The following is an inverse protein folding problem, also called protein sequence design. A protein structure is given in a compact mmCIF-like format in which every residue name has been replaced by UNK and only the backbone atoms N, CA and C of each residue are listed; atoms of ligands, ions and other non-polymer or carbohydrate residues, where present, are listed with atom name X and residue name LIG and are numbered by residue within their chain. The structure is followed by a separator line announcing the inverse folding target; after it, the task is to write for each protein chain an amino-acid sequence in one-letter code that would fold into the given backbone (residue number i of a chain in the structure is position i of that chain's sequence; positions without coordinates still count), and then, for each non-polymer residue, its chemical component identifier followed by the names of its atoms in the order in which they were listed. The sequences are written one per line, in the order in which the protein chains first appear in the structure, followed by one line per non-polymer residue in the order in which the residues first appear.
data_IF_062485753012
#
_entry.id   IF_062485753012
#
_cell.length_a   1.000
_cell.length_b   1.000
_cell.length_c   1.000
_cell.angle_alpha   90.00
_cell.angle_beta   90.00
_cell.angle_gamma   90.00
#
_symmetry.space_group_name_H-M   'P 1'
#
loop_
_entity.id
_entity.type
_entity.pdbx_description
1 polymer ?
#
# COMPACT_ATOMS: atom_id res chain seq x y z
N UNK A 1 -18.26 17.86 -9.92
CA UNK A 1 -17.05 17.55 -9.00
C UNK A 1 -17.68 17.73 -8.05
N UNK A 2 -17.62 16.93 -6.90
CA UNK A 2 -18.27 16.66 -5.37
C UNK A 2 -16.72 16.64 -4.59
N UNK A 3 -15.86 17.27 -4.63
CA UNK A 3 -14.50 17.52 -3.78
C UNK A 3 -14.92 18.79 -2.96
N UNK A 4 -15.73 19.07 -3.23
CA UNK A 4 -15.68 20.50 -1.83
C UNK A 4 -16.75 19.74 -0.70
N UNK A 5 -17.52 18.73 -1.22
CA UNK A 5 -18.72 18.56 -0.12
C UNK A 5 -18.33 17.27 0.84
N UNK A 6 -18.55 17.36 1.82
CA UNK A 6 -17.99 16.46 2.91
C UNK A 6 -19.26 15.17 2.72
N UNK A 7 -18.79 13.75 3.12
CA UNK A 7 -17.25 13.80 3.59
C UNK A 7 -16.03 13.90 2.97
N UNK A 8 -16.19 13.40 1.23
CA UNK A 8 -15.51 13.89 -0.01
C UNK A 8 -13.95 14.60 -0.14
N UNK A 9 -14.01 15.56 0.75
CA UNK A 9 -13.25 16.67 0.85
C UNK A 9 -12.31 16.50 1.37
N UNK A 10 -13.01 15.79 3.21
CA UNK A 10 -12.18 15.45 3.89
C UNK A 10 -10.99 14.13 3.75
N UNK A 11 -11.77 13.38 3.46
CA UNK A 11 -11.32 12.07 2.70
C UNK A 11 -9.73 12.83 1.17
N UNK A 12 -10.29 13.44 0.42
CA UNK A 12 -9.60 14.00 -0.22
C UNK A 12 -8.13 14.90 0.63
N UNK A 13 -8.63 15.51 1.11
CA UNK A 13 -7.17 16.00 1.77
C UNK A 13 -7.01 15.42 2.41
N UNK A 14 -7.11 14.49 3.30
CA UNK A 14 -6.51 13.40 3.69
C UNK A 14 -5.47 12.40 2.52
N UNK A 15 -5.51 11.88 1.66
CA UNK A 15 -5.08 11.67 0.91
C UNK A 15 -3.63 12.73 0.50
N UNK A 16 -4.30 13.98 -0.02
CA UNK A 16 -2.97 14.71 -0.79
C UNK A 16 -2.16 14.98 0.63
N UNK A 17 -2.09 15.03 1.85
CA UNK A 17 -1.74 15.07 2.56
C UNK A 17 -0.65 13.77 2.89
N UNK A 18 -1.01 12.70 3.01
CA UNK A 18 -0.17 11.47 2.65
C UNK A 18 0.20 11.61 1.78
N UNK A 19 0.27 11.33 0.30
CA UNK A 19 0.85 11.05 -0.85
C UNK A 19 1.43 11.87 -0.72
N UNK A 20 1.21 13.43 -1.06
CA UNK A 20 2.49 14.76 -1.52
C UNK A 20 3.71 14.72 -0.58
N UNK A 21 4.17 14.41 0.24
CA UNK A 21 5.49 13.98 0.41
C UNK A 21 6.18 13.06 -0.46
N UNK A 22 5.42 11.77 -1.11
CA UNK A 22 5.50 11.08 -1.41
C UNK A 22 6.11 11.07 -2.90
N UNK A 23 4.96 12.02 -3.32
CA UNK A 23 4.73 12.49 -4.83
C UNK A 23 6.26 13.69 -5.11
N UNK A 24 6.20 14.38 -3.94
CA UNK A 24 7.18 15.16 -3.78
C UNK A 24 8.66 14.66 -3.81
N UNK A 25 9.15 13.68 -3.55
CA UNK A 25 9.99 12.49 -3.12
C UNK A 25 10.55 11.83 -3.98
N UNK A 26 9.69 11.94 -4.83
CA UNK A 26 9.77 11.05 -6.03
C UNK A 26 10.52 11.89 -7.07
N UNK A 27 9.81 13.24 -7.40
CA UNK A 27 9.83 14.00 -8.30
C UNK A 27 11.36 14.26 -7.95
N UNK A 28 11.66 14.59 -6.67
CA UNK A 28 13.54 14.91 -6.06
C UNK A 28 14.46 13.97 -6.72
N UNK A 29 13.52 12.69 -6.25
CA UNK A 29 15.16 11.34 -7.41
C UNK A 29 14.69 11.56 -8.78
N UNK A 30 13.85 11.83 -9.34
CA UNK A 30 14.13 12.22 -10.81
C UNK A 30 14.64 13.22 -11.44
N UNK A 31 14.19 14.23 -10.80
CA UNK A 31 15.18 15.20 -11.07
C UNK A 31 16.93 14.99 -10.55
N UNK A 32 17.42 13.99 -9.64
CA UNK A 32 18.58 13.83 -9.47
C UNK A 32 18.99 13.04 -10.85
N UNK A 33 18.09 11.90 -11.07
CA UNK A 33 18.36 11.19 -12.50
C UNK A 33 18.57 11.91 -13.51
N UNK A 34 17.81 13.24 -13.75
CA UNK A 34 17.97 14.36 -14.64
C UNK A 34 19.38 15.05 -14.89
N UNK A 35 19.79 15.11 -13.56
CA UNK A 35 21.30 16.23 -13.52
C UNK A 35 22.46 15.13 -13.54
N UNK A 36 22.23 13.99 -13.37
CA UNK A 36 23.70 12.68 -13.15
C UNK A 36 23.72 11.99 -13.86
N UNK A 37 22.16 11.26 -14.34
CA UNK A 37 22.24 10.02 -15.34
C UNK A 37 22.14 8.91 -13.91
N UNK A 38 22.23 8.98 -13.10
CA UNK A 38 22.09 8.06 -11.22
C UNK A 38 21.19 8.73 -10.76
N UNK A 39 20.23 7.53 -9.47
CA UNK A 39 19.93 8.01 -8.00
C UNK A 39 19.35 6.62 -7.67
N UNK A 40 18.55 7.00 -6.72
CA UNK A 40 17.74 6.11 -5.99
C UNK A 40 16.51 5.99 -6.91
N UNK A 41 16.08 4.53 -6.35
CA UNK A 41 15.03 3.67 -7.07
C UNK A 41 13.82 3.39 -5.99
N UNK A 42 12.41 3.30 -6.38
CA UNK A 42 11.63 3.42 -5.64
C UNK A 42 11.64 2.08 -5.17
N UNK A 43 11.29 0.93 -3.72
CA UNK A 43 11.51 -0.73 -3.73
C UNK A 43 10.36 -1.03 -4.77
N UNK A 44 10.79 -2.29 -4.77
CA UNK A 44 10.10 -3.19 -5.79
C UNK A 44 8.94 -4.12 -4.78
N UNK A 45 7.91 -3.64 -4.39
CA UNK A 45 6.96 -4.57 -4.02
C UNK A 45 6.28 -5.72 -4.54
N UNK A 46 6.48 -6.80 -3.48
CA UNK A 46 5.93 -8.51 -3.81
C UNK A 46 4.99 -9.02 -2.57
N UNK A 47 3.96 -8.94 -2.82
CA UNK A 47 3.12 -9.59 -1.93
C UNK A 47 2.82 -11.15 -2.86
N UNK A 48 3.00 -11.77 -1.75
CA UNK A 48 2.54 -12.89 -2.72
C UNK A 48 2.97 -14.19 -3.82
N UNK A 49 4.29 -13.11 -4.27
CA UNK A 49 4.76 -13.40 -5.51
C UNK A 49 4.48 -12.63 -6.49
N UNK A 50 2.99 -11.66 -5.93
CA UNK A 50 2.31 -10.38 -7.28
C UNK A 50 3.42 -9.69 -7.20
N UNK A 51 3.66 -8.71 -8.22
CA UNK A 51 4.03 -7.19 -8.06
C UNK A 51 3.85 -6.47 -9.45
N UNK A 52 3.80 -5.35 -9.02
CA UNK A 52 3.69 -4.54 -10.61
C UNK A 52 2.42 -3.56 -10.51
N UNK A 53 1.81 -2.89 -11.33
CA UNK A 53 0.73 -1.92 -10.84
C UNK A 53 -0.23 -2.59 -11.02
N UNK A 54 -0.83 -3.65 -11.19
CA UNK A 54 -2.29 -4.19 -11.17
C UNK A 54 -2.01 -4.58 -9.71
N UNK A 55 -3.72 -4.24 -9.19
CA UNK A 55 -3.76 -4.80 -7.62
C UNK A 55 -3.48 -6.26 -7.82
N UNK A 56 -2.99 -6.93 -6.35
CA UNK A 56 -3.48 -8.19 -6.43
C UNK A 56 -4.88 -8.55 -5.62
N UNK A 57 -5.87 -9.34 -6.27
CA UNK A 57 -7.19 -9.97 -6.12
C UNK A 57 -6.55 -11.08 -5.34
N UNK A 58 -7.79 -11.15 -4.56
CA UNK A 58 -7.94 -12.24 -2.91
C UNK A 58 -9.19 -12.74 -3.02
N UNK A 59 -9.56 -14.04 -2.96
CA UNK A 59 -10.94 -14.34 -2.72
C UNK A 59 -11.06 -14.86 -1.63
N UNK A 60 -11.68 -14.07 0.16
CA UNK A 60 -11.82 -14.42 0.98
C UNK A 60 -12.96 -15.03 1.48
N UNK A 61 -13.29 -15.53 2.84
CA UNK A 61 -14.59 -16.10 2.99
C UNK A 61 -14.54 -15.05 4.52
N UNK A 62 -15.80 -14.64 4.81
CA UNK A 62 -16.19 -13.51 5.87
C UNK A 62 -15.84 -14.41 7.06
N UNK A 63 -15.31 -13.96 7.93
CA UNK A 63 -14.89 -14.98 9.36
C UNK A 63 -13.38 -15.50 9.26
N UNK A 64 -12.45 -15.78 8.19
CA UNK A 64 -11.72 -16.14 8.10
C UNK A 64 -10.14 -14.97 8.42
N UNK A 65 -9.33 -16.04 8.23
CA UNK A 65 -8.14 -15.28 7.99
C UNK A 65 -7.09 -15.27 6.72
N UNK A 66 -6.88 -14.44 6.01
CA UNK A 66 -5.47 -14.34 4.92
C UNK A 66 -4.50 -14.23 5.73
N UNK A 67 -3.07 -14.87 5.11
CA UNK A 67 -1.80 -14.40 5.19
C UNK A 67 -1.26 -14.05 4.09
N UNK A 68 -0.62 -12.52 4.28
CA UNK A 68 -0.12 -12.29 3.01
C UNK A 68 1.18 -11.88 3.48
N UNK A 69 2.38 -11.96 2.22
CA UNK A 69 3.90 -12.47 2.69
C UNK A 69 4.22 -11.53 1.93
N UNK A 70 5.42 -10.21 2.14
CA UNK A 70 6.04 -9.58 1.27
C UNK A 70 7.58 -9.74 1.56
N UNK A 71 7.99 -11.00 1.93
CA UNK A 71 9.37 -11.16 1.81
C UNK A 71 10.47 -11.20 0.89
N UNK A 72 9.64 -10.76 -0.18
CA UNK A 72 10.04 -11.03 -1.50
C UNK A 72 10.65 -9.51 -1.71
N UNK A 73 9.99 -8.80 -1.70
CA UNK A 73 10.16 -7.16 -1.65
C UNK A 73 11.68 -7.11 -1.20
N UNK A 74 11.85 -6.18 -2.73
CA UNK A 74 13.33 -5.95 -2.80
C UNK A 74 13.95 -4.14 -3.17
N UNK A 75 14.54 -3.72 -2.61
CA UNK A 75 15.30 -2.76 -2.86
C UNK A 75 16.05 -2.82 -3.99
N UNK A 76 16.65 -1.67 -5.14
CA UNK A 76 17.62 -2.05 -6.23
C UNK A 76 18.89 -1.23 -5.77
N UNK A 77 18.56 -0.59 -5.09
CA UNK A 77 19.99 -0.33 -4.43
C UNK A 77 20.63 -1.03 -3.19
N UNK A 78 19.29 -2.01 -3.09
CA UNK A 78 20.23 -2.71 -1.56
C UNK A 78 20.02 -1.88 -0.27
N UNK A 79 18.92 -0.53 -0.43
CA UNK A 79 18.90 -0.40 0.71
C UNK A 79 18.11 -0.82 1.75
N UNK A 80 17.76 -0.29 3.23
CA UNK A 80 17.15 -0.91 4.07
C UNK A 80 15.79 -0.10 4.07
N UNK A 81 14.68 -1.25 4.43
CA UNK A 81 13.10 -0.08 4.19
C UNK A 81 12.51 -0.72 5.28
N UNK A 82 11.28 -0.20 5.55
CA UNK A 82 10.41 -1.07 6.18
C UNK A 82 8.87 -0.71 5.31
N UNK A 83 8.05 -1.80 6.19
CA UNK A 83 6.74 -1.84 5.06
C UNK A 83 5.86 -1.82 6.46
N UNK A 84 4.60 -1.14 5.56
CA UNK A 84 3.02 -1.07 6.21
C UNK A 84 2.02 -1.47 5.72
N UNK A 85 1.18 -2.38 6.46
CA UNK A 85 0.08 -2.58 5.81
C UNK A 85 -1.02 -1.81 6.61
N UNK A 86 -2.25 -1.32 5.70
CA UNK A 86 -3.37 -0.77 5.47
C UNK A 86 -4.67 -0.91 5.13
N UNK A 87 -6.01 -0.44 5.44
CA UNK A 87 -6.67 -0.57 4.58
C UNK A 87 -7.31 1.07 4.42
N UNK A 88 -7.78 0.82 3.15
CA UNK A 88 -8.31 1.66 2.33
C UNK A 88 -9.87 1.84 3.01
N UNK A 89 -10.25 2.63 3.64
CA UNK A 89 -11.34 2.85 4.78
C UNK A 89 -12.59 3.10 4.01
N UNK A 90 -12.50 4.08 3.02
CA UNK A 90 -13.63 4.72 2.10
C UNK A 90 -14.37 2.75 1.18
N UNK A 91 -13.17 2.40 0.96
CA UNK A 91 -13.80 1.25 -0.01
C UNK A 91 -14.37 0.03 1.01
N UNK A 92 -15.79 -0.30 0.93
CA UNK A 92 -16.04 -1.48 1.83
C UNK A 92 -16.67 -0.75 3.17
N UNK A 93 -17.56 -1.14 3.87
CA UNK A 93 -17.77 -0.69 5.49
C UNK A 93 -17.16 -1.67 5.84
N UNK A 94 -16.92 -3.08 6.64
CA UNK A 94 -15.90 -3.75 6.97
C UNK A 94 -14.82 -2.92 7.13
N UNK A 95 -14.31 -3.52 8.25
CA UNK A 95 -12.70 -2.85 8.47
C UNK A 95 -12.01 -4.59 9.14
N UNK A 96 -10.72 -4.81 8.28
CA UNK A 96 -9.92 -5.29 8.55
C UNK A 96 -9.13 -5.35 9.73
N UNK A 97 -8.92 -6.54 10.74
CA UNK A 97 -8.01 -6.53 11.67
C UNK A 97 -6.40 -7.14 10.90
N UNK A 98 -5.10 -6.38 11.21
CA UNK A 98 -4.44 -6.89 10.71
C UNK A 98 -3.37 -7.01 11.82
N UNK A 99 -2.81 -8.22 11.86
CA UNK A 99 -1.67 -8.38 12.96
C UNK A 99 -0.43 -7.91 12.73
N UNK A 100 0.16 -7.08 13.32
CA UNK A 100 1.44 -6.33 13.59
C UNK A 100 1.50 -6.06 11.98
N UNK A 101 0.95 -4.70 11.64
CA UNK A 101 0.93 -4.33 10.36
C UNK A 101 2.27 -3.67 10.01
N UNK A 102 3.27 -3.45 10.34
CA UNK A 102 4.46 -3.58 9.99
C UNK A 102 5.79 -4.94 9.84
N UNK A 103 5.33 -6.12 10.09
CA UNK A 103 5.72 -6.92 9.87
C UNK A 103 5.78 -7.09 8.43
N UNK A 104 6.59 -8.59 7.98
CA UNK A 104 7.00 -8.88 6.46
C UNK A 104 5.94 -9.65 5.99
N UNK A 105 5.45 -10.82 6.90
CA UNK A 105 4.21 -10.96 6.91
C UNK A 105 3.53 -10.92 8.01
N UNK A 106 2.29 -10.63 7.33
CA UNK A 106 0.96 -10.44 8.03
C UNK A 106 -0.09 -11.31 8.36
N UNK A 107 -0.99 -11.18 9.08
CA UNK A 107 -2.45 -12.14 8.90
C UNK A 107 -3.21 -10.78 8.83
N UNK A 108 -4.33 -11.57 8.54
CA UNK A 108 -5.18 -10.48 8.02
C UNK A 108 -6.50 -11.14 8.16
N UNK A 109 -7.22 -10.81 8.94
CA UNK A 109 -8.77 -10.91 9.77
C UNK A 109 -9.71 -10.62 9.26
N UNK A 110 -10.68 -11.31 8.23
CA UNK A 110 -11.88 -10.68 7.48
C UNK A 110 -12.61 -10.82 8.02
N UNK A 111 -13.64 -9.71 8.36
CA UNK A 111 -14.74 -9.43 9.53
C UNK A 111 -16.05 -10.45 9.55
N UNK A 112 -16.74 -11.14 10.18
CA UNK A 112 -17.88 -12.21 9.53
C UNK A 112 -19.37 -11.35 8.86
N UNK A 113 -18.95 -10.16 8.93
CA UNK A 113 -20.38 -8.83 8.54
C UNK A 113 -20.01 -8.46 7.08
N UNK A 114 -18.69 -9.04 6.60
CA UNK A 114 -17.85 -8.58 5.07
C UNK A 114 -18.03 -9.26 4.46
N UNK A 115 -19.73 -10.57 4.29
CA UNK A 115 -20.03 -11.07 2.85
C UNK A 115 -20.15 -10.28 2.13
N UNK A 116 -19.85 -10.29 0.28
CA UNK A 116 -20.48 -9.74 -0.28
C UNK A 116 -19.89 -8.48 -0.40
N UNK A 117 -18.96 -8.06 0.40
CA UNK A 117 -18.04 -6.92 -0.13
C UNK A 117 -16.41 -7.28 -0.72
N UNK A 118 -16.10 -5.78 -0.76
CA UNK A 118 -14.93 -5.48 -1.61
C UNK A 118 -14.05 -4.40 -0.54
N UNK A 119 -13.04 -5.48 -0.25
CA UNK A 119 -12.24 -4.39 0.85
C UNK A 119 -10.47 -4.00 0.37
N UNK A 120 -9.98 -3.04 0.23
CA UNK A 120 -9.20 -2.78 0.17
C UNK A 120 -7.83 -2.40 0.92
N UNK A 121 -6.71 -3.56 0.78
CA UNK A 121 -5.79 -3.54 1.69
C UNK A 121 -4.67 -2.69 1.01
N UNK A 122 -3.28 -2.23 1.26
CA UNK A 122 -2.59 -1.64 0.78
C UNK A 122 -1.12 -2.22 1.30
N UNK A 123 -0.24 -2.72 1.00
CA UNK A 123 1.40 -2.88 1.59
C UNK A 123 1.75 -1.56 1.08
N UNK A 124 2.67 -0.85 1.80
CA UNK A 124 3.34 0.11 1.84
C UNK A 124 5.13 -0.06 1.83
N UNK A 125 5.32 -0.06 1.27
CA UNK A 125 7.51 0.03 1.26
C UNK A 125 7.78 1.07 1.25
N UNK A 126 9.11 1.72 2.41
CA UNK A 126 9.49 2.90 1.99
C UNK A 126 11.23 2.71 2.43
N UNK A 127 12.14 2.82 1.44
CA UNK A 127 13.20 2.64 1.74
C UNK A 127 14.00 3.99 2.64
N UNK A 128 15.20 3.48 3.23
CA UNK A 128 15.92 4.28 3.72
C UNK A 128 17.26 4.88 2.65
N UNK A 129 17.03 5.26 1.53
CA UNK A 129 17.82 5.95 0.70
C UNK A 129 17.78 7.38 0.51
N UNK A 130 18.06 8.21 -0.58
CA UNK A 130 18.37 9.47 -0.57
C UNK A 130 16.55 9.45 -0.67
N UNK A 131 15.55 10.53 -0.57
CA UNK A 131 14.35 11.18 -0.27
C UNK A 131 13.72 10.07 0.28
N UNK A 132 13.55 8.86 0.68
CA UNK A 132 12.77 7.62 1.19
C UNK A 132 12.16 7.39 0.27
N UNK A 133 11.95 6.99 -0.73
CA UNK A 133 11.61 6.59 -1.83
C UNK A 133 10.34 5.63 -1.32
N UNK A 134 8.74 5.53 -1.64
CA UNK A 134 7.93 4.43 -1.91
C UNK A 134 7.27 3.74 -2.50
N UNK A 135 6.98 2.95 -2.53
CA UNK A 135 6.11 1.79 -3.35
C UNK A 135 5.16 1.44 -2.65
N UNK A 136 3.60 1.15 -3.56
CA UNK A 136 2.98 0.63 -2.96
C UNK A 136 2.15 -0.12 -3.87
N UNK A 137 1.81 -1.58 -3.07
CA UNK A 137 0.97 -2.75 -4.08
C UNK A 137 -0.10 -3.05 -3.23
N UNK A 138 -1.33 -2.78 -3.81
CA UNK A 138 -2.70 -2.83 -3.55
C UNK A 138 -3.22 -4.60 -3.78
N UNK A 139 -4.13 -5.06 -2.89
CA UNK A 139 -5.04 -5.68 -2.72
C UNK A 139 -5.97 -5.78 -2.60
N UNK A 140 -7.01 -6.09 -3.15
CA UNK A 140 -7.92 -6.36 -3.39
C UNK A 140 -8.71 -7.85 -3.02
N UNK A 141 -9.53 -7.17 -1.94
CA UNK A 141 -10.23 -9.03 -1.08
C UNK A 141 -11.60 -8.92 -1.40
N UNK A 142 -11.73 -9.77 -2.23
CA UNK A 142 -13.59 -9.66 -2.78
C UNK A 142 -13.99 -11.05 -1.60
N UNK A 143 -14.71 -10.59 -0.68
CA UNK A 143 -15.55 -11.49 0.26
C UNK A 143 -16.63 -11.88 -0.18
N UNK A 144 -16.65 -13.27 0.18
CA UNK A 144 -17.94 -14.52 0.11
C UNK A 144 -18.36 -14.64 1.51
#
# INVERSE_FOLDING_TARGET
WTSWQEPVRTISVGYKQRFYPDELNDFMARMEWADKGEGNHNPIVRVNGHHGPSPLVIHAKAGKTIRLNASKTTDPEHHAFHLLWWQQPEIGKARLTIDDARNVVVNVSIPADAAGQTLHLICEATDHGPFNLKAYQRIIVIVE
#
